data_IF_523345149947
#
_entry.id   IF_523345149947
#
_cell.length_a   1.000
_cell.length_b   1.000
_cell.length_c   1.000
_cell.angle_alpha   90.00
_cell.angle_beta   90.00
_cell.angle_gamma   90.00
#
_symmetry.space_group_name_H-M   'P 1'
#
loop_
_entity.id
_entity.type
_entity.pdbx_description
1 polymer ?
#
# COMPACT_ATOMS: atom_id res chain seq x y z
N UNK A 1 -18.54 -1.26 -4.49
CA UNK A 1 -16.91 -1.21 -3.72
C UNK A 1 -16.25 -0.29 -3.73
N UNK A 2 -16.03 0.24 -3.31
CA UNK A 2 -15.55 1.41 -2.94
C UNK A 2 -14.04 1.39 -3.54
N UNK A 3 -13.45 2.64 -4.50
CA UNK A 3 -12.23 2.97 -5.26
C UNK A 3 -10.91 3.51 -4.33
N UNK A 4 -11.27 3.84 -3.34
CA UNK A 4 -10.13 4.49 -2.37
C UNK A 4 -9.25 3.48 -1.89
N UNK A 5 -8.28 4.32 -1.81
CA UNK A 5 -7.30 3.67 -0.65
C UNK A 5 -7.76 2.65 0.54
N UNK A 6 -7.31 1.63 1.03
CA UNK A 6 -7.59 1.02 2.16
C UNK A 6 -6.43 1.51 3.16
N UNK A 7 -6.93 2.50 4.47
CA UNK A 7 -6.00 2.59 5.22
C UNK A 7 -6.41 2.15 6.46
N UNK A 8 -5.69 1.90 7.14
CA UNK A 8 -5.67 1.10 8.77
C UNK A 8 -5.54 1.90 10.07
N UNK A 9 -6.55 2.82 10.43
CA UNK A 9 -6.26 3.94 11.80
C UNK A 9 -6.31 3.11 12.92
N UNK A 10 -4.46 2.99 13.90
CA UNK A 10 -4.89 2.64 15.10
C UNK A 10 -5.57 3.41 16.02
N UNK A 11 -6.24 3.48 16.59
CA UNK A 11 -6.79 4.23 17.96
C UNK A 11 -6.11 3.67 19.07
N UNK A 12 -5.59 4.20 19.81
CA UNK A 12 -4.70 3.75 21.49
C UNK A 12 -5.88 4.29 22.77
N UNK A 13 -5.89 3.56 23.28
CA UNK A 13 -6.18 3.54 24.83
C UNK A 13 -5.25 3.56 25.36
N UNK A 14 -4.24 4.07 25.82
CA UNK A 14 -3.23 3.83 26.54
C UNK A 14 -2.82 3.28 28.18
N UNK A 15 -4.22 4.18 28.71
CA UNK A 15 -4.83 4.06 29.61
C UNK A 15 -5.01 2.58 30.32
N UNK A 16 -5.64 2.14 29.28
CA UNK A 16 -6.46 0.63 29.35
C UNK A 16 -4.93 0.09 28.68
N UNK A 17 -4.19 0.32 28.02
CA UNK A 17 -3.12 -0.97 27.04
C UNK A 17 -4.05 -1.47 25.97
N UNK A 18 -4.59 -0.53 25.30
CA UNK A 18 -5.58 -1.38 24.08
C UNK A 18 -4.96 -0.69 22.68
N UNK A 19 -5.26 -1.27 21.87
CA UNK A 19 -5.58 -1.15 20.25
C UNK A 19 -6.60 -1.06 19.37
N UNK A 20 -7.42 -0.31 19.09
CA UNK A 20 -8.83 -0.66 18.44
C UNK A 20 -9.55 -1.84 19.13
N UNK A 21 -9.45 -1.86 20.82
CA UNK A 21 -10.09 -2.95 21.05
C UNK A 21 -9.28 -4.69 21.03
N UNK A 22 -8.28 -4.64 20.67
CA UNK A 22 -7.65 -5.10 21.27
C UNK A 22 -6.05 -5.18 22.05
N UNK A 23 -5.61 -6.01 23.31
CA UNK A 23 -4.91 -5.95 24.46
C UNK A 23 -3.41 -5.90 24.23
N UNK A 24 -2.82 -4.72 23.89
CA UNK A 24 -1.15 -4.52 24.25
C UNK A 24 -0.50 -5.18 25.18
N UNK A 25 -0.09 -6.75 24.21
CA UNK A 25 0.96 -7.33 25.21
C UNK A 25 2.23 -6.86 25.09
N UNK A 26 2.74 -6.51 24.44
CA UNK A 26 4.21 -6.07 24.23
C UNK A 26 4.35 -5.11 23.06
N UNK A 27 5.96 -4.42 22.78
CA UNK A 27 5.70 -3.86 21.54
C UNK A 27 5.68 -4.25 19.83
N UNK A 28 5.24 -5.53 19.63
CA UNK A 28 5.12 -5.86 18.93
C UNK A 28 3.68 -6.37 18.43
N UNK A 29 2.87 -6.52 19.39
CA UNK A 29 1.65 -7.13 19.22
C UNK A 29 0.20 -6.82 20.40
N UNK A 30 -0.59 -7.04 19.90
CA UNK A 30 -1.75 -6.70 20.58
C UNK A 30 -2.64 -7.67 20.27
N UNK A 31 -3.40 -8.44 20.89
CA UNK A 31 -3.88 -9.27 21.14
C UNK A 31 -5.54 -9.24 21.13
N UNK A 32 -6.91 -10.25 20.73
CA UNK A 32 -8.09 -10.27 20.97
C UNK A 32 -7.88 -10.86 22.22
N UNK A 33 -8.83 -10.19 23.48
CA UNK A 33 -9.15 -10.71 24.43
C UNK A 33 -10.66 -11.21 24.72
N UNK A 34 -11.31 -10.79 23.93
CA UNK A 34 -12.75 -11.55 23.80
C UNK A 34 -13.19 -12.49 22.82
N UNK A 35 -13.16 -13.54 23.90
CA UNK A 35 -14.10 -14.73 22.97
C UNK A 35 -15.55 -14.98 23.14
N UNK A 36 -15.72 -14.41 21.92
CA UNK A 36 -16.70 -14.76 21.26
C UNK A 36 -17.16 -16.07 20.76
N UNK A 37 -18.41 -16.99 21.71
CA UNK A 37 -18.37 -18.27 21.11
C UNK A 37 -19.08 -18.41 19.69
N UNK A 38 -18.93 -19.90 19.55
CA UNK A 38 -19.45 -20.22 17.70
C UNK A 38 -18.45 -19.46 16.45
N UNK A 39 -19.32 -19.09 15.36
CA UNK A 39 -19.14 -17.91 14.45
C UNK A 39 -19.39 -16.70 14.66
N UNK A 40 -19.36 -15.92 15.74
CA UNK A 40 -19.55 -15.21 16.33
C UNK A 40 -18.78 -14.02 16.58
N UNK A 41 -17.31 -14.66 16.40
CA UNK A 41 -15.59 -14.53 17.07
C UNK A 41 -15.28 -13.64 15.63
N UNK A 42 -15.80 -14.18 14.66
CA UNK A 42 -15.38 -14.27 13.00
C UNK A 42 -14.33 -12.39 12.94
N UNK A 43 -14.76 -11.45 13.25
CA UNK A 43 -14.00 -10.35 13.26
C UNK A 43 -13.56 -10.10 14.51
N UNK A 44 -12.94 -11.20 15.16
CA UNK A 44 -11.54 -11.05 16.24
C UNK A 44 -10.37 -10.76 15.25
N UNK A 45 -9.44 -9.91 16.05
CA UNK A 45 -7.95 -9.71 15.40
C UNK A 45 -7.11 -9.66 16.45
N UNK A 46 -5.84 -10.08 15.49
CA UNK A 46 -4.63 -9.76 16.33
C UNK A 46 -3.85 -8.62 15.58
N UNK A 47 -3.26 -7.79 16.46
CA UNK A 47 -2.65 -6.68 15.34
C UNK A 47 -1.03 -7.87 15.71
N UNK A 48 -0.28 -7.46 14.27
CA UNK A 48 1.41 -8.21 14.47
C UNK A 48 2.02 -6.99 13.90
N UNK A 49 2.94 -6.50 14.40
CA UNK A 49 4.04 -5.35 14.23
C UNK A 49 5.44 -6.15 13.25
N UNK A 50 6.16 -5.84 12.62
CA UNK A 50 7.86 -6.51 12.25
C UNK A 50 8.06 -5.49 11.24
N UNK A 51 9.41 -5.66 11.35
CA UNK A 51 10.18 -4.59 10.60
C UNK A 51 10.75 -5.29 9.36
N UNK A 52 10.23 -4.86 8.06
CA UNK A 52 11.15 -5.53 6.79
C UNK A 52 11.08 -3.85 6.02
N UNK A 53 13.07 -3.90 5.60
CA UNK A 53 13.46 -3.21 4.83
C UNK A 53 13.32 -1.86 5.17
N UNK A 54 13.68 -1.85 6.80
CA UNK A 54 13.32 -0.22 7.10
C UNK A 54 12.26 0.57 7.77
N UNK A 55 10.88 -0.22 7.09
CA UNK A 55 9.44 0.19 7.40
C UNK A 55 9.01 -0.76 8.88
N UNK A 56 7.82 0.07 9.23
CA UNK A 56 6.99 -0.64 10.28
C UNK A 56 5.91 -1.44 8.74
N UNK A 57 5.90 -2.64 9.71
CA UNK A 57 4.90 -3.89 8.98
C UNK A 57 3.73 -3.96 10.01
N UNK A 58 2.17 -4.24 9.65
CA UNK A 58 1.25 -4.41 10.22
C UNK A 58 0.85 -6.03 9.48
N UNK A 59 0.25 -6.88 10.45
CA UNK A 59 -0.52 -8.06 9.86
C UNK A 59 -1.26 -7.94 10.38
N UNK A 60 -2.66 -8.19 9.50
CA UNK A 60 -3.91 -8.05 10.65
C UNK A 60 -5.05 -8.43 9.39
N UNK A 61 -6.15 -9.55 10.07
CA UNK A 61 -6.94 -10.05 9.24
C UNK A 61 -6.37 -10.71 8.19
N UNK A 62 -5.72 -11.09 7.92
CA UNK A 62 -4.88 -11.27 6.77
C UNK A 62 -4.34 -10.50 5.37
N UNK A 63 -3.72 -9.43 6.03
CA UNK A 63 -3.75 -8.20 5.29
C UNK A 63 -2.53 -7.92 5.86
N UNK A 64 -1.60 -7.31 5.04
CA UNK A 64 -0.26 -6.45 5.22
C UNK A 64 -0.46 -5.46 4.95
N UNK A 65 -0.25 -4.23 5.64
CA UNK A 65 0.14 -3.01 5.45
C UNK A 65 1.43 -2.73 6.05
N UNK A 66 1.74 -1.46 5.00
CA UNK A 66 3.04 -0.51 5.73
C UNK A 66 2.65 1.18 6.13
N UNK A 67 3.46 1.13 6.86
CA UNK A 67 3.00 2.22 7.82
C UNK A 67 3.50 3.17 6.56
N UNK A 68 2.85 4.23 6.59
CA UNK A 68 2.50 5.47 5.72
C UNK A 68 4.16 5.95 5.43
N UNK A 69 4.69 6.65 6.68
CA UNK A 69 5.67 7.10 6.54
C UNK A 69 7.10 6.09 5.81
N UNK A 70 7.09 4.93 5.86
CA UNK A 70 8.07 3.65 5.29
C UNK A 70 8.16 3.56 3.70
N UNK A 71 6.68 4.15 3.00
CA UNK A 71 6.48 4.45 1.70
C UNK A 71 7.55 5.04 0.93
N UNK A 72 8.28 4.80 0.11
CA UNK A 72 9.55 5.72 -0.71
C UNK A 72 8.20 6.68 -2.01
N UNK A 73 9.18 7.46 -2.16
CA UNK A 73 9.08 8.73 -3.15
C UNK A 73 9.77 7.79 -4.93
N UNK A 74 8.25 7.82 -5.41
CA UNK A 74 8.36 7.74 -6.74
C UNK A 74 10.01 8.62 -7.31
N UNK A 75 10.63 7.81 -8.07
CA UNK A 75 11.70 8.37 -8.72
C UNK A 75 11.77 9.20 -9.90
N UNK A 76 11.84 10.53 -9.81
CA UNK A 76 11.55 11.46 -10.35
C UNK A 76 12.09 11.65 -11.46
N UNK A 77 13.51 10.71 -11.95
CA UNK A 77 14.26 10.87 -13.17
C UNK A 77 13.61 10.36 -14.46
N UNK A 78 13.84 10.39 -15.55
CA UNK A 78 13.31 10.38 -16.86
C UNK A 78 12.84 8.57 -16.79
N UNK A 79 13.28 7.37 -16.61
CA UNK A 79 13.62 6.89 -16.54
C UNK A 79 14.09 5.54 -15.57
N UNK A 80 13.37 4.77 -15.11
CA UNK A 80 13.37 3.85 -13.78
C UNK A 80 12.85 2.36 -14.16
N UNK A 81 13.41 1.42 -13.13
CA UNK A 81 12.65 -0.01 -13.00
C UNK A 81 12.48 -0.49 -11.83
N UNK A 82 10.71 -0.76 -11.46
CA UNK A 82 10.48 -1.31 -10.13
C UNK A 82 9.97 -3.17 -10.57
N UNK A 83 10.52 -3.93 -9.47
CA UNK A 83 10.50 -5.33 -9.71
C UNK A 83 9.62 -5.85 -8.17
N UNK A 84 8.75 -6.95 -8.90
CA UNK A 84 7.85 -7.21 -7.55
C UNK A 84 9.12 -8.32 -7.15
N UNK A 85 9.15 -8.01 -5.75
CA UNK A 85 10.20 -8.79 -4.54
C UNK A 85 9.51 -10.08 -5.18
N UNK A 86 10.59 -11.23 -4.32
CA UNK A 86 10.50 -12.84 -4.05
C UNK A 86 8.98 -13.02 -3.21
N UNK A 87 9.08 -12.03 -2.45
CA UNK A 87 7.88 -12.05 -1.30
C UNK A 87 6.56 -11.75 -2.18
N UNK A 88 6.11 -11.46 -3.30
CA UNK A 88 5.03 -11.39 -3.90
C UNK A 88 4.49 -10.08 -3.60
N UNK A 89 4.95 -9.26 -2.57
CA UNK A 89 4.35 -8.35 -2.25
C UNK A 89 4.00 -6.95 -3.00
N UNK A 90 3.00 -6.15 -3.05
CA UNK A 90 2.78 -5.30 -3.83
C UNK A 90 3.74 -4.03 -3.66
N UNK A 91 3.87 -3.09 -4.51
CA UNK A 91 5.46 -2.19 -4.34
C UNK A 91 4.65 -0.69 -4.32
N UNK A 92 4.56 0.14 -3.19
CA UNK A 92 3.84 1.42 -3.19
C UNK A 92 4.70 2.24 -2.95
N UNK A 93 4.32 3.40 -3.58
CA UNK A 93 5.30 4.47 -3.85
C UNK A 93 4.35 5.74 -3.68
N UNK A 94 4.91 6.67 -3.15
CA UNK A 94 4.47 8.29 -3.39
C UNK A 94 4.82 8.70 -4.17
N UNK A 95 3.57 10.11 -4.92
CA UNK A 95 3.80 10.59 -6.15
C UNK A 95 3.56 11.82 -5.33
N UNK A 96 5.26 12.81 -5.73
CA UNK A 96 5.42 13.88 -5.23
C UNK A 96 4.82 14.90 -6.18
N UNK A 97 4.31 15.96 -5.19
CA UNK A 97 4.11 17.20 -5.90
C UNK A 97 4.75 17.51 -7.41
N UNK A 98 6.46 17.44 -7.51
CA UNK A 98 6.86 18.24 -8.45
C UNK A 98 7.02 17.62 -9.45
N UNK A 99 5.79 16.45 -9.52
CA UNK A 99 5.75 15.17 -10.60
C UNK A 99 3.87 15.55 -10.63
N UNK A 100 3.70 16.63 -10.61
CA UNK A 100 2.39 16.72 -11.75
C UNK A 100 2.46 16.97 -12.55
N UNK A 101 1.23 16.05 -13.50
CA UNK A 101 0.73 17.02 -14.72
C UNK A 101 2.22 16.03 -16.02
N UNK A 102 3.51 15.32 -15.18
CA UNK A 102 4.71 14.71 -16.16
C UNK A 102 3.48 13.55 -16.21
N UNK A 103 3.87 13.01 -17.43
CA UNK A 103 3.26 11.54 -18.34
C UNK A 103 4.33 10.67 -17.99
N UNK A 104 3.41 9.59 -16.79
CA UNK A 104 4.30 8.05 -16.52
C UNK A 104 3.73 7.24 -17.69
N UNK A 105 4.26 6.59 -18.16
CA UNK A 105 4.18 5.39 -19.47
C UNK A 105 5.02 4.45 -18.66
N UNK A 106 4.01 3.32 -18.40
CA UNK A 106 4.73 2.06 -17.82
C UNK A 106 4.73 0.81 -18.99
N UNK A 107 5.75 0.14 -19.34
CA UNK A 107 6.07 -0.80 -20.09
C UNK A 107 6.06 -1.91 -18.77
N UNK A 108 4.77 -2.98 -19.08
CA UNK A 108 5.20 -4.25 -18.06
C UNK A 108 5.54 -5.19 -18.58
N UNK A 109 6.69 -5.84 -18.07
CA UNK A 109 7.10 -7.51 -18.50
C UNK A 109 6.33 -8.13 -17.56
N UNK A 110 5.41 -9.15 -17.92
CA UNK A 110 4.37 -9.92 -16.49
C UNK A 110 3.21 -9.57 -16.88
N UNK A 111 2.30 -10.45 -15.81
CA UNK A 111 1.27 -10.54 -15.78
C UNK A 111 0.55 -9.44 -14.63
N UNK A 112 0.91 -8.24 -14.27
CA UNK A 112 1.08 -7.36 -13.70
C UNK A 112 0.59 -6.12 -14.03
N UNK A 113 0.24 -5.41 -12.71
CA UNK A 113 -0.29 -3.93 -12.98
C UNK A 113 -0.20 -3.04 -12.25
N UNK A 114 -0.35 -1.29 -12.37
CA UNK A 114 -1.17 -0.40 -11.95
C UNK A 114 -1.74 0.24 -11.30
N UNK A 115 -1.86 0.97 -9.95
CA UNK A 115 -3.48 1.39 -9.59
C UNK A 115 -2.47 2.96 -9.34
N UNK A 116 -2.85 4.22 -9.83
CA UNK A 116 -2.71 5.51 -9.22
C UNK A 116 -3.95 6.28 -8.65
N UNK A 117 -3.66 6.58 -6.92
CA UNK A 117 -4.58 7.57 -6.45
C UNK A 117 -3.69 8.65 -6.26
N UNK A 118 -5.30 9.83 -6.13
CA UNK A 118 -4.93 11.19 -6.03
C UNK A 118 -4.61 11.30 -4.27
N UNK A 119 -4.33 12.34 -3.97
CA UNK A 119 -3.92 12.95 -2.55
C UNK A 119 -5.10 12.42 -1.48
N UNK A 120 -6.42 12.61 -2.27
CA UNK A 120 -7.60 12.46 -1.40
C UNK A 120 -7.88 10.45 -1.26
N UNK A 121 -6.33 9.87 -1.91
CA UNK A 121 -7.15 8.37 -1.96
C UNK A 121 -7.51 7.72 -2.74
N UNK A 122 -8.17 8.66 -3.76
CA UNK A 122 -9.16 8.35 -4.56
C UNK A 122 -7.98 7.15 -6.02
N UNK A 123 -8.62 6.15 -6.43
CA UNK A 123 -8.47 5.42 -7.56
C UNK A 123 -8.49 6.65 -8.71
N UNK A 124 -7.89 7.31 -9.53
CA UNK A 124 -7.53 7.53 -10.65
C UNK A 124 -7.20 6.95 -11.87
N UNK A 125 -6.72 6.39 -11.74
CA UNK A 125 -6.19 4.84 -12.66
C UNK A 125 -5.97 3.60 -12.77
N UNK A 126 -6.12 2.74 -13.07
CA UNK A 126 -5.73 1.33 -13.37
C UNK A 126 -5.67 0.93 -14.73
N UNK A 127 -4.52 0.49 -14.84
CA UNK A 127 -4.15 0.18 -16.09
C UNK A 127 -4.54 -1.20 -16.55
N UNK A 128 -5.08 -2.60 -15.87
CA UNK A 128 -6.01 -3.29 -15.74
C UNK A 128 -7.27 -3.21 -16.31
N UNK A 129 -7.79 -2.35 -15.50
CA UNK A 129 -9.67 -1.73 -16.09
C UNK A 129 -9.26 -1.34 -17.41
N UNK A 130 -8.76 -0.04 -17.26
CA UNK A 130 -8.58 0.89 -18.76
C UNK A 130 -7.43 0.45 -19.56
N UNK A 131 -6.68 -0.97 -19.40
CA UNK A 131 -6.29 -1.52 -20.34
C UNK A 131 -5.13 0.16 -21.13
N UNK A 132 -4.93 1.33 -19.98
CA UNK A 132 -3.94 2.18 -20.20
C UNK A 132 -2.32 2.09 -20.08
N UNK A 133 -1.30 1.86 -20.35
CA UNK A 133 -0.26 1.75 -19.36
C UNK A 133 -0.08 3.36 -18.96
N UNK A 134 -0.30 4.48 -19.78
CA UNK A 134 0.24 5.89 -19.82
C UNK A 134 -0.71 6.67 -18.75
N UNK A 135 -0.56 7.41 -18.20
CA UNK A 135 -1.36 8.65 -17.41
C UNK A 135 -0.29 9.77 -16.93
N UNK A 136 -1.11 10.86 -17.11
CA UNK A 136 -0.45 12.71 -16.05
C UNK A 136 -1.08 12.31 -14.62
N UNK A 137 0.02 11.95 -14.28
CA UNK A 137 0.65 12.07 -12.89
C UNK A 137 -0.25 13.18 -11.58
N UNK A 138 -1.49 12.76 -11.02
CA UNK A 138 -1.52 13.61 -9.95
C UNK A 138 -0.70 14.50 -9.09
N UNK A 139 -1.14 15.62 -8.49
CA UNK A 139 -0.39 16.96 -8.12
C UNK A 139 -0.18 16.24 -6.43
N UNK A 140 0.09 14.98 -6.22
CA UNK A 140 0.17 14.25 -5.17
C UNK A 140 -0.65 12.95 -5.28
N UNK A 141 -0.33 11.97 -4.32
CA UNK A 141 -1.14 10.76 -3.83
C UNK A 141 0.27 9.46 -4.11
N UNK A 142 -0.62 8.28 -4.08
CA UNK A 142 0.44 7.27 -4.01
C UNK A 142 0.01 6.37 -5.55
N UNK A 143 1.48 5.57 -5.93
CA UNK A 143 0.93 4.85 -6.93
C UNK A 143 1.48 3.14 -6.25
N UNK A 144 0.48 1.92 -6.74
CA UNK A 144 1.00 0.71 -6.43
C UNK A 144 1.19 -0.06 -7.22
N UNK A 145 2.30 -0.93 -7.59
CA UNK A 145 2.71 -1.88 -8.56
C UNK A 145 2.30 -3.55 -7.92
N UNK A 146 1.58 -3.91 -8.47
CA UNK A 146 1.32 -5.59 -8.46
C UNK A 146 0.89 -6.13 -9.31
N UNK A 147 1.95 -7.54 -8.92
CA UNK A 147 2.11 -8.54 -9.61
C UNK A 147 2.65 -9.69 -9.46
N UNK A 148 2.63 -11.04 -10.02
CA UNK A 148 3.93 -12.05 -9.52
C UNK A 148 5.42 -11.53 -9.39
N UNK A 149 5.64 -12.47 -8.12
CA UNK A 149 7.42 -12.19 -8.38
C UNK A 149 7.86 -12.26 -9.25
N UNK A 150 8.80 -11.15 -9.22
CA UNK A 150 9.51 -11.38 -10.60
C UNK A 150 9.12 -10.27 -11.73
N UNK A 151 7.75 -10.25 -11.75
CA UNK A 151 7.39 -9.11 -12.65
C UNK A 151 7.84 -7.83 -12.61
N UNK A 152 7.61 -7.12 -13.88
CA UNK A 152 9.13 -6.08 -14.19
C UNK A 152 8.01 -4.68 -14.69
N UNK A 153 8.24 -3.44 -14.11
CA UNK A 153 7.76 -2.19 -14.26
C UNK A 153 8.71 -1.82 -15.26
N UNK A 154 9.06 -0.82 -16.16
CA UNK A 154 9.83 -0.54 -16.48
C UNK A 154 9.04 1.31 -16.99
N UNK A 155 9.46 2.46 -16.06
CA UNK A 155 8.52 3.43 -15.84
C UNK A 155 9.57 4.28 -16.92
N UNK A 156 8.80 5.72 -17.51
CA UNK A 156 8.81 6.52 -18.24
C UNK A 156 8.29 7.40 -18.06
N UNK A 157 9.67 8.70 -17.85
CA UNK A 157 8.39 9.73 -16.94
C UNK A 157 8.60 10.90 -18.26
N UNK A 158 7.93 11.81 -19.11
CA UNK A 158 8.41 12.96 -20.01
C UNK A 158 7.73 13.59 -19.14
N UNK A 159 8.61 15.27 -19.88
CA UNK A 159 8.52 16.48 -19.06
C UNK A 159 6.81 16.94 -19.47
N UNK A 160 6.39 17.94 -19.15
CA UNK A 160 5.00 18.54 -18.85
C UNK A 160 5.10 19.22 -20.28
#
# INVERSE_FOLDING_TARGET
MSTAIINKTLALDLDYGYANGAKIVDANQAVNVMEIPNMNGRDAFDFKFSKSSGAEILDVNGQTYIREDGIPNLYAGKESKITIQPSGQARWFHIQPSLAGRTMTVNMEGSGGFIVYDEQGLMVHSSIIRKQNSIPLPAGGKIVFGGQAGDVFRIHLSNK
#
